data_IF_168687185749
#
_entry.id   IF_168687185749
#
_cell.length_a   1.000
_cell.length_b   1.000
_cell.length_c   1.000
_cell.angle_alpha   90.00
_cell.angle_beta   90.00
_cell.angle_gamma   90.00
#
_symmetry.space_group_name_H-M   'P 1'
#
loop_
_entity.id
_entity.type
_entity.pdbx_description
1 polymer ?
#
# COMPACT_ATOMS: atom_id res chain seq x y z
N UNK A 1 29.08 -14.28 6.04
CA UNK A 1 27.68 -13.59 6.90
C UNK A 1 26.51 -13.97 7.11
N UNK A 2 26.36 -14.89 8.25
CA UNK A 2 25.12 -15.28 8.18
C UNK A 2 23.99 -14.43 8.51
N UNK A 3 23.04 -13.97 7.37
CA UNK A 3 21.88 -13.01 7.30
C UNK A 3 21.40 -13.68 8.30
N UNK A 4 21.01 -13.14 9.22
CA UNK A 4 19.76 -13.33 10.47
C UNK A 4 18.72 -13.07 10.19
N UNK A 5 17.92 -14.28 9.37
CA UNK A 5 16.53 -14.39 9.24
C UNK A 5 15.71 -13.89 10.73
N UNK A 6 15.42 -12.45 10.76
CA UNK A 6 14.45 -12.40 11.87
C UNK A 6 13.15 -12.50 11.13
N UNK A 7 12.19 -13.39 11.56
CA UNK A 7 10.69 -13.53 10.97
C UNK A 7 10.21 -12.14 11.32
N UNK A 8 9.67 -11.95 10.59
CA UNK A 8 8.73 -10.55 11.01
C UNK A 8 7.58 -10.55 11.94
N UNK A 9 8.31 -9.34 12.63
CA UNK A 9 7.23 -9.48 14.04
C UNK A 9 5.90 -9.22 13.78
N UNK A 10 5.00 -9.90 14.04
CA UNK A 10 4.08 -9.64 14.36
C UNK A 10 3.73 -9.00 15.10
N UNK A 11 2.74 -7.84 15.24
CA UNK A 11 1.78 -6.96 15.90
C UNK A 11 2.10 -7.73 17.18
N UNK A 12 1.87 -9.08 18.10
CA UNK A 12 2.32 -9.45 19.13
C UNK A 12 3.56 -9.34 19.61
N UNK A 13 4.46 -9.65 18.58
CA UNK A 13 5.99 -9.60 19.08
C UNK A 13 6.17 -8.21 19.11
N UNK A 14 6.09 -7.34 17.95
CA UNK A 14 6.22 -5.63 18.79
C UNK A 14 5.55 -5.14 19.74
N UNK A 15 4.49 -5.95 20.19
CA UNK A 15 3.88 -4.94 21.73
C UNK A 15 4.54 -5.84 22.69
N UNK A 16 5.08 -7.22 22.95
CA UNK A 16 5.32 -7.35 23.84
C UNK A 16 6.97 -6.96 23.96
N UNK A 17 7.49 -6.91 23.03
CA UNK A 17 8.87 -6.29 22.94
C UNK A 17 8.89 -4.48 24.00
N UNK A 18 7.82 -4.14 22.94
CA UNK A 18 7.32 -2.66 23.57
C UNK A 18 7.11 -2.88 25.27
N UNK A 19 6.00 -3.37 25.61
CA UNK A 19 5.70 -3.18 26.75
C UNK A 19 6.63 -4.04 27.56
N UNK A 20 7.51 -5.00 27.39
CA UNK A 20 8.47 -5.20 28.27
C UNK A 20 9.14 -4.29 29.15
N UNK A 21 9.66 -3.27 28.18
CA UNK A 21 10.62 -2.15 28.30
C UNK A 21 9.68 -0.89 28.86
N UNK A 22 8.32 -0.51 28.93
CA UNK A 22 7.46 0.30 29.29
C UNK A 22 6.32 0.22 30.24
N UNK A 23 6.08 -1.41 30.27
CA UNK A 23 4.77 -1.75 31.33
C UNK A 23 3.47 -0.67 30.62
N UNK A 24 3.66 -0.29 29.45
CA UNK A 24 2.72 0.37 28.86
C UNK A 24 0.51 -0.55 28.52
N UNK A 25 -0.01 -0.26 28.59
CA UNK A 25 -0.94 -0.85 27.77
C UNK A 25 -1.14 -0.80 25.92
N UNK A 26 -1.47 -2.19 25.81
CA UNK A 26 -0.92 -2.92 24.35
C UNK A 26 -2.00 -1.36 23.65
N UNK A 27 -3.47 -0.72 24.24
CA UNK A 27 -4.06 -0.20 22.73
C UNK A 27 -3.30 1.24 23.13
N UNK A 28 -1.79 1.74 23.82
CA UNK A 28 -1.52 2.91 24.16
C UNK A 28 -0.15 2.89 23.15
N UNK A 29 -0.03 1.46 23.06
CA UNK A 29 1.16 1.01 22.61
C UNK A 29 1.20 0.98 20.74
N UNK A 30 -0.20 0.24 20.50
CA UNK A 30 -0.57 0.25 19.34
C UNK A 30 -0.80 1.87 18.82
N UNK A 31 -1.65 2.84 19.31
CA UNK A 31 -1.32 4.15 19.29
C UNK A 31 -0.37 5.00 18.86
N UNK A 32 1.06 4.52 19.45
CA UNK A 32 1.65 5.38 19.41
C UNK A 32 3.02 4.50 18.37
N UNK A 33 2.58 3.38 17.79
CA UNK A 33 3.22 2.76 16.69
C UNK A 33 2.52 2.60 15.43
N UNK A 34 1.06 3.11 15.38
CA UNK A 34 0.54 3.91 14.32
C UNK A 34 0.95 5.15 13.80
N UNK A 35 1.59 5.90 14.74
CA UNK A 35 1.76 7.24 14.70
C UNK A 35 3.26 7.47 14.27
N UNK A 36 4.57 6.59 15.06
CA UNK A 36 5.42 6.60 14.44
C UNK A 36 6.01 5.76 12.69
N UNK A 37 4.84 5.10 12.90
CA UNK A 37 4.87 4.27 11.56
C UNK A 37 4.61 5.30 10.15
N UNK A 38 3.56 6.03 10.63
CA UNK A 38 2.75 7.62 9.13
C UNK A 38 3.87 8.44 9.26
N UNK A 39 4.26 8.98 10.31
CA UNK A 39 5.11 9.97 10.60
C UNK A 39 6.25 10.11 10.35
N UNK A 40 6.91 8.59 11.03
CA UNK A 40 8.54 9.10 10.45
C UNK A 40 8.78 8.15 9.63
N UNK A 41 8.41 6.68 9.48
CA UNK A 41 8.93 5.63 8.81
C UNK A 41 8.58 5.44 7.11
N UNK A 42 7.15 5.90 7.46
CA UNK A 42 6.45 6.16 5.67
C UNK A 42 7.13 6.67 4.91
N UNK A 43 7.08 7.96 5.65
CA UNK A 43 7.60 9.38 4.63
C UNK A 43 9.00 8.88 4.39
N UNK A 44 10.16 8.13 5.23
CA UNK A 44 11.45 7.85 4.68
C UNK A 44 11.15 6.89 3.85
N UNK A 45 10.74 5.82 3.85
CA UNK A 45 10.16 4.48 3.08
C UNK A 45 9.98 5.31 1.54
N UNK A 46 9.10 6.24 1.70
CA UNK A 46 8.29 6.70 0.52
C UNK A 46 9.56 7.47 -0.45
N UNK A 47 10.73 8.78 0.31
CA UNK A 47 11.78 8.55 -0.17
C UNK A 47 13.05 7.48 -0.67
N UNK A 48 13.30 6.51 -0.05
CA UNK A 48 13.80 5.35 -0.48
C UNK A 48 13.69 4.25 -1.43
N UNK A 49 12.27 3.54 -1.27
CA UNK A 49 11.85 2.68 -1.87
C UNK A 49 10.24 2.78 -2.17
N UNK A 50 9.98 3.58 -2.85
CA UNK A 50 8.26 4.13 -2.90
C UNK A 50 7.69 3.02 -3.92
N UNK A 51 7.99 2.03 -4.19
CA UNK A 51 7.32 1.14 -4.91
C UNK A 51 6.66 0.10 -4.25
N UNK A 52 7.37 0.24 -3.17
CA UNK A 52 6.99 -0.94 -1.81
C UNK A 52 5.48 -0.40 -1.34
N UNK A 53 5.20 0.99 -1.63
CA UNK A 53 3.40 1.12 -1.07
C UNK A 53 2.51 1.56 -2.15
N UNK A 54 3.82 1.08 -3.17
CA UNK A 54 2.44 1.23 -4.91
C UNK A 54 1.40 0.18 -4.75
N UNK A 55 0.32 0.34 -5.24
CA UNK A 55 -0.76 -0.54 -5.35
C UNK A 55 -1.66 -0.23 -6.72
N UNK A 56 -2.02 -1.23 -7.54
CA UNK A 56 -2.62 -1.43 -8.38
C UNK A 56 -4.46 -1.09 -8.34
N UNK A 57 -4.89 -0.08 -8.88
CA UNK A 57 -6.69 -0.30 -8.67
C UNK A 57 -7.70 -0.12 -10.07
N UNK A 58 -8.38 -0.91 -10.21
CA UNK A 58 -9.03 -0.78 -11.69
C UNK A 58 -9.94 -0.03 -11.10
N UNK A 59 -10.06 1.05 -11.77
CA UNK A 59 -11.81 1.87 -11.99
C UNK A 59 -12.76 1.32 -12.88
N UNK A 60 -13.83 0.89 -12.79
CA UNK A 60 -14.59 0.52 -14.22
C UNK A 60 -15.25 2.04 -14.34
N UNK A 61 -15.31 2.25 -15.42
CA UNK A 61 -16.09 3.24 -16.58
C UNK A 61 -17.17 2.76 -16.89
N UNK A 62 -17.93 4.27 -16.49
CA UNK A 62 -19.60 4.45 -17.51
C UNK A 62 -19.20 5.35 -18.11
N UNK A 63 -19.87 4.96 -19.55
CA UNK A 63 -20.11 6.04 -20.78
C UNK A 63 -20.83 7.42 -20.22
N UNK A 64 -20.39 8.47 -20.62
CA UNK A 64 -21.19 9.75 -20.03
C UNK A 64 -20.17 10.13 -19.02
N UNK A 65 -19.95 9.65 -17.93
CA UNK A 65 -19.48 9.96 -16.77
C UNK A 65 -17.89 10.44 -16.47
N UNK A 66 -17.85 11.57 -16.19
CA UNK A 66 -16.25 12.05 -16.64
C UNK A 66 -15.42 11.63 -15.31
N UNK A 67 -16.29 11.89 -13.62
CA UNK A 67 -15.66 11.59 -12.61
C UNK A 67 -15.80 10.89 -12.02
N UNK A 68 -14.61 9.97 -11.43
CA UNK A 68 -14.74 8.77 -10.71
C UNK A 68 -13.85 8.82 -9.24
N UNK A 69 -14.66 8.68 -8.05
CA UNK A 69 -13.74 8.38 -6.75
C UNK A 69 -12.70 7.09 -6.93
N UNK A 70 -11.41 7.89 -6.38
CA UNK A 70 -10.58 6.80 -6.13
C UNK A 70 -10.31 6.52 -4.60
N UNK A 71 -9.60 5.43 -4.84
CA UNK A 71 -9.11 4.95 -3.05
C UNK A 71 -9.21 5.87 -2.31
N UNK A 72 -9.95 5.83 -0.82
CA UNK A 72 -9.36 7.49 -0.46
C UNK A 72 -7.64 6.86 0.25
N UNK A 73 -8.05 5.59 0.11
CA UNK A 73 -6.34 5.35 0.99
C UNK A 73 -5.10 6.21 -0.02
N UNK A 74 -5.72 6.07 -1.68
CA UNK A 74 -4.25 6.55 -2.62
C UNK A 74 -4.31 8.17 -1.87
N UNK A 75 -2.60 8.01 -1.90
CA UNK A 75 -2.45 9.19 -1.79
C UNK A 75 -1.96 10.17 -3.19
N UNK A 76 -3.50 10.37 -3.05
CA UNK A 76 -3.47 11.58 -4.58
C UNK A 76 -2.46 12.41 -4.99
N UNK A 77 -1.55 12.80 -4.25
CA UNK A 77 -0.24 14.03 -4.88
C UNK A 77 0.26 12.47 -5.61
N UNK A 78 0.24 11.47 -5.43
CA UNK A 78 1.34 10.74 -5.73
C UNK A 78 0.71 9.37 -6.86
N UNK A 79 -0.28 9.77 -7.39
CA UNK A 79 -0.13 8.34 -8.47
C UNK A 79 0.49 8.74 -9.47
N UNK A 80 1.70 7.27 -9.82
CA UNK A 80 2.58 7.18 -10.97
C UNK A 80 1.90 7.34 -11.89
N UNK A 81 0.58 6.09 -12.15
CA UNK A 81 0.78 6.36 -13.55
C UNK A 81 -0.97 5.86 -13.36
N UNK A 82 -1.88 6.32 -14.30
CA UNK A 82 -3.03 6.35 -14.68
C UNK A 82 -3.33 6.35 -16.10
N UNK A 83 -4.16 4.68 -16.62
CA UNK A 83 -3.97 3.99 -17.93
C UNK A 83 -5.15 4.12 -18.67
N UNK A 84 -6.10 4.09 -19.61
CA UNK A 84 -7.01 3.37 -20.28
C UNK A 84 -6.57 1.95 -20.90
N UNK A 85 -7.36 0.81 -20.19
CA UNK A 85 -7.08 -0.68 -20.64
C UNK A 85 -8.39 -0.72 -21.57
N UNK A 86 -8.10 -1.01 -22.97
CA UNK A 86 -8.49 -2.03 -23.93
C UNK A 86 -9.98 -3.43 -23.35
N UNK A 87 -10.42 -3.30 -24.33
CA UNK A 87 -10.87 -5.10 -24.05
C UNK A 87 -9.63 -6.12 -24.17
N UNK A 88 -8.73 -5.78 -24.68
CA UNK A 88 -7.84 -7.28 -24.71
C UNK A 88 -6.90 -6.76 -23.65
N UNK A 89 -7.23 -5.89 -22.67
CA UNK A 89 -5.97 -5.31 -21.66
C UNK A 89 -4.68 -4.57 -21.92
N UNK A 90 -4.61 -4.45 -23.32
CA UNK A 90 -3.86 -3.39 -23.49
C UNK A 90 -4.19 -2.21 -23.25
N UNK A 91 -3.11 -1.26 -22.96
CA UNK A 91 -3.77 0.17 -22.37
C UNK A 91 -2.83 1.42 -22.83
N UNK A 92 -3.25 2.25 -22.75
CA UNK A 92 -2.58 3.75 -23.43
C UNK A 92 -2.34 4.78 -22.09
N UNK A 93 -1.47 5.33 -21.43
CA UNK A 93 -1.54 6.47 -20.62
C UNK A 93 -1.90 7.16 -20.79
N UNK A 94 -2.81 8.03 -19.43
CA UNK A 94 -3.39 9.73 -19.66
C UNK A 94 -2.40 9.99 -19.28
N UNK A 95 -2.74 11.28 -20.25
CA UNK A 95 -1.63 12.85 -18.92
C UNK A 95 -2.56 13.32 -18.01
N UNK A 96 -1.37 13.66 -17.21
CA UNK A 96 -2.14 14.22 -16.51
C UNK A 96 -2.18 16.18 -16.85
N UNK A 97 -2.97 16.91 -16.54
CA UNK A 97 -3.02 17.97 -16.82
C UNK A 97 -3.77 18.79 -15.41
N UNK A 98 -3.22 20.29 -15.80
CA UNK A 98 -3.78 21.02 -14.56
C UNK A 98 -5.39 21.48 -15.03
N UNK A 99 -6.08 21.93 -14.28
CA UNK A 99 -7.44 21.69 -14.74
C UNK A 99 -7.35 23.34 -15.47
N UNK A 100 -6.90 24.19 -14.96
CA UNK A 100 -6.74 25.49 -16.07
C UNK A 100 -6.50 25.45 -17.37
N UNK A 101 -5.48 24.76 -17.71
CA UNK A 101 -5.41 24.29 -18.87
C UNK A 101 -6.42 23.36 -19.64
N UNK A 102 -6.81 22.62 -19.32
CA UNK A 102 -8.16 22.33 -19.29
C UNK A 102 -9.13 22.97 -20.25
N UNK A 103 -9.08 24.27 -19.45
CA UNK A 103 -10.35 25.62 -19.70
C UNK A 103 -9.63 26.03 -21.14
N UNK A 104 -8.23 26.51 -21.09
CA UNK A 104 -7.67 27.37 -22.02
C UNK A 104 -7.12 26.34 -23.17
N UNK A 105 -7.52 25.14 -23.45
CA UNK A 105 -7.42 24.20 -24.69
C UNK A 105 -8.79 24.44 -25.90
N UNK A 106 -9.65 24.97 -25.05
CA UNK A 106 -10.82 25.58 -25.98
C UNK A 106 -11.94 24.32 -26.05
N UNK A 107 -11.34 23.43 -25.63
CA UNK A 107 -12.27 22.18 -25.58
C UNK A 107 -13.78 22.18 -24.24
N UNK A 108 -14.73 22.62 -25.22
CA UNK A 108 -16.34 22.83 -24.54
C UNK A 108 -16.12 21.40 -23.23
N UNK A 109 -16.10 21.90 -22.17
CA UNK A 109 -16.68 20.85 -21.09
C UNK A 109 -17.03 19.48 -21.36
N UNK A 110 -18.02 20.05 -22.06
CA UNK A 110 -18.90 18.87 -23.07
C UNK A 110 -18.80 17.92 -24.00
N UNK A 111 -17.39 18.03 -24.58
CA UNK A 111 -16.88 17.04 -25.11
C UNK A 111 -16.81 15.37 -24.40
N UNK A 112 -17.25 14.46 -25.63
CA UNK A 112 -17.52 13.47 -25.08
C UNK A 112 -15.93 12.75 -26.18
N UNK A 113 -15.49 11.68 -25.80
CA UNK A 113 -14.64 10.86 -26.50
C UNK A 113 -13.61 9.95 -25.75
N UNK A 114 -12.96 9.54 -26.61
CA UNK A 114 -12.08 8.69 -26.29
C UNK A 114 -10.97 9.38 -25.07
N UNK A 115 -10.74 8.75 -24.15
CA UNK A 115 -10.31 9.92 -22.99
C UNK A 115 -8.80 10.26 -23.12
N UNK A 116 -7.76 11.36 -23.02
CA UNK A 116 -6.53 11.24 -23.31
C UNK A 116 -5.33 11.82 -22.24
N UNK A 117 -6.59 12.26 -21.51
CA UNK A 117 -6.27 13.28 -20.43
C UNK A 117 -6.52 13.02 -19.17
N UNK A 118 -6.46 12.93 -18.14
CA UNK A 118 -6.82 13.77 -16.37
C UNK A 118 -6.53 14.42 -15.38
N UNK A 119 -7.30 14.87 -14.74
CA UNK A 119 -6.76 15.99 -13.33
C UNK A 119 -7.63 15.39 -12.29
N UNK A 120 -7.35 15.91 -11.19
CA UNK A 120 -7.43 15.41 -9.86
C UNK A 120 -8.28 16.44 -9.28
N UNK A 121 -9.60 16.05 -8.97
CA UNK A 121 -10.73 17.60 -8.37
C UNK A 121 -12.03 16.68 -7.24
N UNK A 122 -11.26 17.35 -5.76
CA UNK A 122 -11.81 16.95 -5.07
C UNK A 122 -11.88 15.39 -4.22
N UNK A 123 -10.71 15.06 -4.62
CA UNK A 123 -10.68 13.33 -4.65
C UNK A 123 -11.24 12.47 -5.55
N UNK A 124 -11.57 13.03 -6.64
CA UNK A 124 -11.64 12.30 -7.64
C UNK A 124 -10.85 12.39 -8.74
N UNK A 125 -10.94 11.01 -10.12
CA UNK A 125 -10.08 11.42 -10.77
C UNK A 125 -11.16 11.57 -12.03
N UNK A 126 -10.81 13.12 -12.78
CA UNK A 126 -12.11 13.51 -13.96
C UNK A 126 -10.86 13.05 -14.90
N UNK A 127 -11.94 12.56 -16.17
CA UNK A 127 -11.12 12.23 -17.19
C UNK A 127 -11.54 13.02 -17.70
N UNK A 128 -10.72 13.36 -19.31
CA UNK A 128 -10.95 14.44 -20.55
C UNK A 128 -10.76 13.84 -21.75
N UNK A 129 -11.31 14.18 -22.74
CA UNK A 129 -12.79 14.15 -22.89
C UNK A 129 -13.38 13.12 -21.99
N UNK A 130 -14.56 13.52 -21.67
CA UNK A 130 -15.75 12.58 -21.07
C UNK A 130 -15.73 11.42 -21.57
N UNK A 131 -15.83 9.86 -21.42
CA UNK A 131 -15.95 9.08 -21.74
C UNK A 131 -17.24 8.41 -22.85
N UNK A 132 -16.75 8.22 -23.85
CA UNK A 132 -17.91 8.07 -24.93
C UNK A 132 -18.64 6.85 -24.75
N UNK A 133 -17.81 5.65 -24.52
CA UNK A 133 -17.79 4.21 -23.94
C UNK A 133 -17.16 3.77 -22.46
N UNK A 134 -18.02 2.78 -21.90
CA UNK A 134 -17.55 1.86 -20.78
C UNK A 134 -16.23 1.34 -21.31
N UNK A 135 -15.55 1.08 -20.09
CA UNK A 135 -14.21 0.47 -20.04
C UNK A 135 -13.99 0.53 -19.06
N UNK A 136 -12.43 -0.05 -18.62
CA UNK A 136 -11.63 0.50 -17.45
C UNK A 136 -10.51 1.15 -17.01
N UNK A 137 -10.08 1.83 -16.29
CA UNK A 137 -9.00 2.67 -15.81
C UNK A 137 -8.01 2.06 -14.74
N UNK A 138 -6.81 1.85 -15.25
CA UNK A 138 -5.66 1.40 -14.34
C UNK A 138 -4.87 2.69 -13.34
N UNK A 139 -4.94 2.29 -12.69
CA UNK A 139 -4.44 3.20 -11.68
C UNK A 139 -3.67 2.63 -10.95
N UNK A 140 -1.88 3.27 -10.43
CA UNK A 140 -1.15 2.97 -10.17
C UNK A 140 -0.68 4.21 -8.89
N UNK A 141 -0.57 3.89 -7.66
CA UNK A 141 -0.81 4.70 -6.68
C UNK A 141 -0.80 4.70 -5.38
N UNK A 142 0.27 5.16 -4.63
CA UNK A 142 1.03 4.90 -3.28
C UNK A 142 -0.48 4.99 -2.53
N UNK A 143 0.01 3.54 -1.61
CA UNK A 143 -1.23 3.44 -0.97
C UNK A 143 -0.69 3.82 0.57
N UNK A 144 -1.70 4.62 1.35
CA UNK A 144 -1.12 4.99 2.84
C UNK A 144 -1.53 3.91 3.53
N UNK A 145 -0.57 3.25 4.08
CA UNK A 145 -0.78 2.06 5.20
C UNK A 145 -1.77 2.15 6.22
N UNK A 146 -2.53 1.05 6.51
CA UNK A 146 -3.78 0.94 7.25
C UNK A 146 -3.42 0.64 8.74
N UNK A 147 -4.34 1.03 9.40
CA UNK A 147 -4.01 1.56 10.74
C UNK A 147 -3.37 -0.02 11.77
N UNK A 148 -2.93 -0.14 12.94
CA UNK A 148 -2.90 -0.99 13.26
C UNK A 148 -3.69 -1.40 14.00
N UNK A 149 -3.82 -2.72 14.34
CA UNK A 149 -5.36 -3.10 15.39
C UNK A 149 -4.84 -4.77 15.77
N UNK A 150 -5.43 -5.05 16.96
CA UNK A 150 -5.00 -6.41 17.75
C UNK A 150 -5.96 -7.61 16.65
N UNK A 151 -4.78 -9.04 16.55
CA UNK A 151 -5.48 -10.03 16.37
C UNK A 151 -6.99 -10.08 17.14
N UNK A 152 -7.02 -9.84 18.66
CA UNK A 152 -7.98 -10.21 19.34
C UNK A 152 -9.11 -8.61 19.21
N UNK A 153 -8.70 -8.61 18.67
CA UNK A 153 -10.26 -7.17 18.20
C UNK A 153 -10.88 -7.77 16.91
N UNK A 154 -11.78 -8.70 17.51
CA UNK A 154 -13.14 -9.15 16.25
C UNK A 154 -13.87 -8.47 16.06
N UNK A 155 -13.53 -7.21 16.56
CA UNK A 155 -14.56 -6.02 15.82
C UNK A 155 -13.75 -5.76 14.33
N UNK A 156 -12.51 -5.35 14.61
CA UNK A 156 -11.81 -4.92 13.16
C UNK A 156 -11.26 -5.75 12.40
N UNK A 157 -10.68 -6.73 13.00
CA UNK A 157 -10.00 -7.95 12.67
C UNK A 157 -10.50 -9.68 12.42
N UNK A 158 -10.72 -10.40 11.59
CA UNK A 158 -11.15 -12.00 11.48
C UNK A 158 -10.59 -12.86 10.89
N UNK A 159 -9.92 -13.62 11.67
CA UNK A 159 -9.52 -14.60 10.50
C UNK A 159 -10.09 -15.92 10.03
N UNK A 160 -9.58 -16.00 8.79
CA UNK A 160 -10.28 -16.75 7.63
C UNK A 160 -10.15 -18.38 7.96
N UNK A 161 -10.91 -19.19 8.82
CA UNK A 161 -11.47 -20.16 8.51
C UNK A 161 -11.17 -21.49 6.97
N UNK A 162 -11.77 -21.11 6.44
CA UNK A 162 -12.09 -21.84 5.12
C UNK A 162 -12.39 -21.18 4.22
N UNK A 163 -11.72 -21.54 3.12
CA UNK A 163 -11.57 -21.01 1.81
C UNK A 163 -12.02 -21.37 0.64
N UNK A 164 -13.22 -21.01 -0.38
CA UNK A 164 -13.38 -21.75 -1.41
C UNK A 164 -13.56 -21.16 -2.98
N UNK A 165 -12.36 -21.67 -4.07
CA UNK A 165 -12.41 -20.27 -4.71
C UNK A 165 -13.57 -20.96 -5.77
N UNK A 166 -14.07 -19.83 -6.74
CA UNK A 166 -14.96 -20.16 -7.49
C UNK A 166 -14.42 -19.55 -8.66
N UNK A 167 -15.35 -19.60 -10.04
CA UNK A 167 -14.95 -19.24 -11.21
C UNK A 167 -14.68 -17.72 -11.09
N UNK A 168 -15.72 -17.23 -10.37
CA UNK A 168 -15.78 -15.29 -11.01
C UNK A 168 -15.61 -14.65 -9.59
N UNK A 169 -16.14 -15.77 -8.56
CA UNK A 169 -15.91 -15.16 -6.77
C UNK A 169 -15.49 -16.43 -5.63
N UNK A 170 -14.71 -15.57 -4.77
CA UNK A 170 -13.87 -16.49 -3.47
C UNK A 170 -14.84 -16.19 -2.53
N UNK A 171 -14.94 -17.60 -2.07
CA UNK A 171 -15.82 -17.65 -0.48
C UNK A 171 -14.97 -17.64 0.74
N UNK A 172 -15.07 -17.08 1.86
CA UNK A 172 -14.62 -17.17 2.88
C UNK A 172 -15.01 -17.45 4.43
N UNK A 173 -14.91 -18.69 4.82
CA UNK A 173 -15.25 -18.92 6.07
C UNK A 173 -15.03 -17.51 7.27
N UNK A 174 -15.69 -17.07 8.39
CA UNK A 174 -15.13 -16.67 9.05
C UNK A 174 -16.12 -16.59 10.29
N UNK A 175 -15.84 -17.22 11.32
CA UNK A 175 -16.55 -17.74 12.04
C UNK A 175 -17.52 -16.00 12.88
N UNK A 176 -18.55 -16.87 13.18
CA UNK A 176 -19.94 -14.96 13.26
C UNK A 176 -18.83 -13.82 13.13
N UNK A 177 -18.71 -13.20 11.27
CA UNK A 177 -18.21 -12.14 10.81
C UNK A 177 -19.06 -11.12 11.74
N UNK A 178 -20.37 -11.51 11.81
CA UNK A 178 -21.19 -10.41 12.41
C UNK A 178 -21.41 -9.13 11.57
N UNK A 179 -20.97 -9.28 10.23
CA UNK A 179 -21.54 -8.04 9.33
C UNK A 179 -22.91 -8.81 8.62
N UNK A 180 -24.15 -7.70 8.51
CA UNK A 180 -25.39 -8.30 8.21
C UNK A 180 -25.80 -7.56 7.18
N UNK A 181 -25.23 -6.55 6.00
CA UNK A 181 -25.37 -6.70 4.70
C UNK A 181 -23.79 -6.53 4.07
N UNK A 182 -23.77 -6.57 2.59
CA UNK A 182 -22.65 -5.93 2.18
C UNK A 182 -21.99 -4.64 2.55
N UNK A 183 -20.36 -5.26 2.70
CA UNK A 183 -19.64 -3.98 3.24
C UNK A 183 -18.17 -4.29 2.61
N UNK A 184 -17.23 -3.08 2.67
CA UNK A 184 -16.23 -2.94 2.20
C UNK A 184 -14.97 -3.17 3.35
N UNK A 185 -13.69 -4.32 3.16
CA UNK A 185 -13.53 -5.03 3.55
C UNK A 185 -11.81 -4.73 2.60
N UNK A 186 -10.78 -5.41 3.52
CA UNK A 186 -9.79 -5.46 3.56
C UNK A 186 -9.53 -7.09 3.25
N UNK A 187 -8.60 -7.56 2.48
CA UNK A 187 -8.07 -8.63 2.73
C UNK A 187 -6.47 -8.94 2.99
N UNK A 188 -6.32 -9.48 4.22
CA UNK A 188 -4.64 -9.33 4.35
C UNK A 188 -4.08 -10.87 4.70
N UNK A 189 -2.97 -11.01 3.31
CA UNK A 189 -2.22 -12.38 4.10
C UNK A 189 -1.39 -12.16 5.27
N UNK A 190 -1.18 -14.04 5.75
CA UNK A 190 -1.02 -13.48 7.32
C UNK A 190 0.71 -14.02 7.68
N UNK A 191 0.75 -15.21 6.59
CA UNK A 191 2.18 -15.16 6.00
C UNK A 191 2.70 -15.82 4.78
N UNK A 192 3.79 -15.56 4.32
CA UNK A 192 4.99 -14.96 4.50
C UNK A 192 5.13 -13.45 4.12
N UNK A 193 3.89 -13.04 3.31
CA UNK A 193 4.04 -11.78 2.71
C UNK A 193 3.16 -10.77 3.48
N UNK A 194 2.56 -10.74 4.21
CA UNK A 194 1.66 -9.66 4.96
C UNK A 194 1.18 -8.76 4.60
N UNK A 195 0.88 -9.14 2.87
CA UNK A 195 0.32 -7.52 2.02
C UNK A 195 -0.88 -8.06 2.19
N UNK A 196 -1.69 -6.65 1.20
CA UNK A 196 -3.06 -6.64 1.10
C UNK A 196 -3.62 -7.42 -0.02
N UNK A 197 -4.27 -8.54 0.29
CA UNK A 197 -4.83 -9.55 -0.83
C UNK A 197 -5.88 -8.71 -1.75
N UNK A 198 -6.46 -7.81 -0.92
CA UNK A 198 -7.50 -6.54 -1.44
C UNK A 198 -7.93 -5.55 -0.32
N UNK A 199 -7.83 -4.66 -1.22
CA UNK A 199 -7.89 -3.13 -0.66
C UNK A 199 -9.51 -2.76 -0.95
N UNK A 200 -10.24 -2.28 -0.13
CA UNK A 200 -11.15 -1.57 0.07
C UNK A 200 -12.42 -2.61 -0.80
N UNK A 201 -12.20 -3.93 -0.80
CA UNK A 201 -12.96 -4.58 -2.02
C UNK A 201 -14.63 -4.52 -1.20
N UNK A 202 -15.68 -5.02 -2.41
CA UNK A 202 -16.84 -5.27 -1.95
C UNK A 202 -16.87 -6.85 -1.41
N UNK A 203 -17.07 -6.86 0.32
CA UNK A 203 -17.51 -8.09 0.72
C UNK A 203 -19.54 -8.76 0.60
N UNK A 204 -19.71 -9.41 -0.32
CA UNK A 204 -21.11 -9.83 -0.06
C UNK A 204 -21.51 -10.47 0.68
N UNK A 205 -22.07 -10.81 1.86
CA UNK A 205 -22.90 -11.87 2.43
C UNK A 205 -23.36 -12.86 1.80
N UNK A 206 -23.18 -13.79 2.26
CA UNK A 206 -23.98 -15.18 1.85
C UNK A 206 -24.28 -15.73 2.69
N UNK A 207 -23.98 -15.91 4.00
CA UNK A 207 -24.71 -16.31 5.08
C UNK A 207 -23.78 -15.85 6.80
N UNK A 208 -24.00 -16.16 7.95
CA UNK A 208 -23.96 -15.72 9.05
C UNK A 208 -22.19 -15.96 9.26
N UNK A 209 -21.68 -16.47 8.21
CA UNK A 209 -20.27 -17.34 8.93
C UNK A 209 -19.41 -16.87 7.51
N UNK A 210 -19.90 -16.66 5.80
CA UNK A 210 -19.32 -16.92 4.54
C UNK A 210 -19.37 -15.24 4.00
N UNK A 211 -18.59 -15.04 3.56
CA UNK A 211 -18.64 -13.33 2.99
C UNK A 211 -17.85 -14.03 1.17
N UNK A 212 -18.36 -13.59 0.39
CA UNK A 212 -17.58 -13.90 -0.92
C UNK A 212 -17.37 -11.97 -1.55
N UNK A 213 -16.24 -12.49 -2.12
CA UNK A 213 -15.36 -11.14 -2.92
C UNK A 213 -15.43 -12.11 -4.31
N UNK A 214 -15.77 -11.13 -5.08
CA UNK A 214 -15.23 -11.08 -6.73
C UNK A 214 -13.85 -11.42 -6.80
N UNK A 215 -13.36 -11.82 -7.54
CA UNK A 215 -11.77 -12.49 -8.07
C UNK A 215 -11.23 -11.17 -8.51
N UNK A 216 -11.44 -10.43 -9.41
CA UNK A 216 -11.28 -9.54 -9.66
C UNK A 216 -10.83 -7.89 -8.98
N UNK A 217 -11.35 -8.62 -7.58
CA UNK A 217 -10.80 -7.42 -6.60
C UNK A 217 -10.01 -8.10 -5.53
N UNK A 218 -9.38 -9.18 -5.93
CA UNK A 218 -8.50 -9.94 -5.37
C UNK A 218 -6.50 -10.17 -5.99
N UNK A 219 -6.08 -9.53 -5.05
CA UNK A 219 -4.66 -9.73 -6.04
C UNK A 219 -4.03 -11.06 -6.27
N UNK A 220 -4.35 -12.21 -5.13
CA UNK A 220 -4.27 -13.54 -4.72
C UNK A 220 -5.39 -14.01 -4.54
N UNK A 221 -5.40 -15.44 -4.25
CA UNK A 221 -6.50 -16.09 -3.67
C UNK A 221 -5.86 -16.07 -2.12
N UNK A 222 -7.09 -16.15 -1.63
CA UNK A 222 -6.76 -15.60 0.04
C UNK A 222 -6.75 -17.44 0.75
N UNK A 223 -5.85 -17.36 1.60
CA UNK A 223 -5.85 -19.18 2.54
C UNK A 223 -5.83 -18.80 3.78
N UNK A 224 -5.86 -19.75 4.27
CA UNK A 224 -6.28 -19.81 5.78
C UNK A 224 -5.84 -19.75 6.73
N UNK A 225 -6.33 -19.18 8.29
CA UNK A 225 -4.93 -18.01 8.42
C UNK A 225 -5.09 -16.16 7.97
N UNK A 226 -5.46 -16.48 6.90
CA UNK A 226 -5.28 -15.13 6.66
C UNK A 226 -6.41 -14.08 7.02
N UNK A 227 -6.42 -12.95 6.85
CA UNK A 227 -7.12 -11.88 8.06
C UNK A 227 -8.43 -10.89 7.05
N UNK A 228 -9.39 -11.23 7.20
CA UNK A 228 -10.92 -10.27 6.71
C UNK A 228 -10.32 -8.84 7.89
N UNK A 229 -10.26 -7.79 7.12
CA UNK A 229 -10.29 -6.62 7.80
C UNK A 229 -11.19 -5.52 7.89
N UNK A 230 -11.99 -4.38 8.81
CA UNK A 230 -12.42 -3.71 8.31
C UNK A 230 -11.48 -2.95 7.78
N UNK A 231 -12.29 -1.85 6.70
CA UNK A 231 -11.48 -1.25 5.64
C UNK A 231 -10.39 -0.41 6.63
N UNK A 232 -9.45 -0.13 6.23
CA UNK A 232 -8.03 0.72 6.63
C UNK A 232 -7.45 0.07 8.15
N UNK A 233 -7.71 -1.05 8.21
CA UNK A 233 -7.20 -1.57 9.75
C UNK A 233 -6.43 -3.01 9.05
N UNK A 234 -5.45 -3.31 9.98
CA UNK A 234 -4.63 -4.59 9.59
C UNK A 234 -4.25 -5.02 10.56
N UNK A 235 -3.93 -6.36 10.78
CA UNK A 235 -3.02 -6.94 12.17
C UNK A 235 -1.87 -6.66 12.02
N UNK A 236 -1.11 -6.51 10.79
CA UNK A 236 0.26 -6.74 10.68
C UNK A 236 1.00 -5.28 10.17
N UNK A 237 2.05 -4.84 10.64
CA UNK A 237 3.00 -3.79 10.41
C UNK A 237 3.36 -3.92 8.87
N UNK A 238 2.77 -2.73 7.82
CA UNK A 238 2.83 -2.84 6.47
C UNK A 238 4.13 -2.02 6.26
N UNK A 239 5.47 -2.36 7.10
CA UNK A 239 6.72 -2.16 6.41
C UNK A 239 8.07 -3.38 6.29
N UNK A 240 8.86 -2.60 5.63
CA UNK A 240 9.64 -4.23 5.45
C UNK A 240 10.09 -4.49 7.00
N UNK A 241 10.55 -5.73 6.92
CA UNK A 241 11.32 -6.90 8.05
C UNK A 241 12.01 -6.20 8.84
N UNK A 242 13.43 -5.39 7.77
CA UNK A 242 14.16 -4.70 8.02
C UNK A 242 14.36 -3.56 8.90
N UNK A 243 13.08 -2.71 8.72
CA UNK A 243 12.91 -2.01 9.75
C UNK A 243 11.85 -1.63 10.93
N UNK A 244 11.71 -2.92 11.01
CA UNK A 244 10.16 -3.42 12.19
C UNK A 244 11.20 -3.36 13.31
N UNK A 245 12.62 -3.77 13.51
CA UNK A 245 12.96 -3.08 14.66
C UNK A 245 13.11 -1.65 15.42
N UNK A 246 13.40 -1.37 13.91
CA UNK A 246 13.41 0.50 14.59
C UNK A 246 12.49 0.87 14.69
N UNK A 247 10.83 0.68 14.68
CA UNK A 247 9.86 1.03 14.86
C UNK A 247 9.47 0.66 16.45
N UNK A 248 10.02 -0.30 16.95
CA UNK A 248 10.45 -1.01 18.08
C UNK A 248 10.73 0.14 18.94
N UNK A 249 11.94 0.70 18.75
CA UNK A 249 13.03 1.35 19.36
C UNK A 249 12.13 3.11 19.33
N UNK A 250 11.58 3.36 18.06
CA UNK A 250 10.52 4.32 18.23
C UNK A 250 9.41 4.53 19.13
N UNK A 251 8.67 3.47 19.03
CA UNK A 251 7.90 3.07 20.20
C UNK A 251 8.21 3.25 21.76
N UNK A 252 9.07 2.81 21.96
CA UNK A 252 9.61 2.77 23.33
C UNK A 252 10.17 4.37 23.21
N UNK A 253 11.08 4.95 22.91
CA UNK A 253 11.36 6.62 22.56
C UNK A 253 10.10 7.25 22.73
N UNK A 254 9.28 7.29 22.28
CA UNK A 254 8.03 8.31 22.24
C UNK A 254 7.32 7.70 23.36
N UNK A 255 6.74 6.66 24.36
CA UNK A 255 6.30 6.51 25.71
C UNK A 255 7.12 6.92 26.53
N UNK A 256 8.70 6.89 26.64
CA UNK A 256 9.15 7.25 27.69
C UNK A 256 9.75 8.64 27.84
N UNK A 257 9.38 8.93 26.54
CA UNK A 257 9.56 10.31 26.57
C UNK A 257 8.17 11.12 26.78
N UNK A 258 7.07 10.39 26.18
CA UNK A 258 5.66 10.67 27.20
C UNK A 258 5.68 10.99 28.81
N UNK A 259 6.51 10.01 29.37
CA UNK A 259 6.62 9.84 30.83
C UNK A 259 7.74 10.45 31.31
N UNK A 260 8.66 11.36 30.62
CA UNK A 260 9.38 12.71 31.22
C UNK A 260 10.65 11.72 31.39
N UNK A 261 10.94 10.19 31.26
CA UNK A 261 12.37 9.80 31.24
C UNK A 261 13.15 9.94 29.96
N UNK A 262 13.63 11.60 29.88
CA UNK A 262 14.23 12.02 28.78
C UNK A 262 15.27 11.31 28.05
N UNK A 263 16.23 11.04 28.74
CA UNK A 263 17.68 10.39 28.37
C UNK A 263 17.46 8.70 28.37
N UNK A 264 16.66 8.33 28.70
CA UNK A 264 16.61 6.94 28.33
C UNK A 264 15.52 6.52 27.39
N UNK A 265 14.97 7.16 26.36
CA UNK A 265 14.25 7.42 25.20
C UNK A 265 14.78 8.26 24.14
N UNK A 266 16.00 9.31 24.58
CA UNK A 266 16.81 9.74 23.76
C UNK A 266 18.43 8.60 23.16
N UNK A 267 18.50 7.60 24.29
CA UNK A 267 19.08 6.33 23.79
C UNK A 267 18.06 5.91 23.10
N UNK A 268 17.44 5.34 23.16
CA UNK A 268 16.44 4.49 22.03
C UNK A 268 16.00 5.25 20.65
N UNK A 269 15.95 6.27 20.82
CA UNK A 269 15.65 7.33 19.54
C UNK A 269 17.22 6.92 18.79
N UNK A 270 18.81 7.08 19.67
CA UNK A 270 19.68 7.07 18.84
C UNK A 270 19.71 5.64 18.08
N UNK A 271 19.77 4.62 19.04
CA UNK A 271 19.62 3.16 18.52
C UNK A 271 18.32 3.13 17.38
N UNK A 272 16.90 3.57 17.34
CA UNK A 272 16.10 3.43 16.48
C UNK A 272 16.90 4.06 15.09
N UNK A 273 17.78 5.25 15.18
CA UNK A 273 18.22 5.69 13.61
C UNK A 273 19.51 5.11 13.34
N UNK A 274 20.15 4.20 13.98
CA UNK A 274 21.42 3.39 13.41
C UNK A 274 20.21 2.35 12.86
N UNK A 275 19.52 1.54 13.65
CA UNK A 275 18.80 0.87 13.14
C UNK A 275 18.29 0.95 11.44
N UNK A 276 17.08 2.16 11.62
CA UNK A 276 17.07 2.61 10.19
C UNK A 276 18.32 3.01 8.91
N UNK A 277 19.13 3.32 9.32
CA UNK A 277 20.19 3.48 8.53
C UNK A 277 20.62 2.02 7.87
N UNK A 278 20.90 0.88 9.00
CA UNK A 278 21.13 -0.64 8.56
C UNK A 278 19.84 -1.07 7.81
N UNK A 279 18.57 -0.59 7.73
CA UNK A 279 17.53 -1.07 7.27
C UNK A 279 17.51 -0.41 5.48
N UNK A 280 17.85 0.59 6.09
CA UNK A 280 17.49 1.23 4.64
C UNK A 280 19.00 0.60 3.82
N UNK A 281 20.10 0.21 4.21
CA UNK A 281 21.07 0.11 3.36
C UNK A 281 21.09 -1.34 2.79
N UNK A 282 20.06 -2.34 3.54
CA UNK A 282 19.59 -3.59 3.49
C UNK A 282 18.84 -3.85 1.82
N UNK A 283 17.34 -2.34 2.25
CA UNK A 283 16.48 -2.41 1.60
C UNK A 283 16.83 -1.33 -0.03
N UNK A 284 17.70 -0.89 -0.04
CA UNK A 284 18.49 0.21 -1.36
C UNK A 284 18.60 -0.90 -2.23
N UNK A 285 17.50 -0.73 -3.46
CA UNK A 285 18.67 -1.76 -4.10
C UNK A 285 19.97 -1.62 -4.63
N UNK A 286 21.14 -2.37 -4.50
CA UNK A 286 22.26 -2.33 -5.47
C UNK A 286 22.17 -2.34 -6.60
N UNK A 287 22.06 -1.01 -6.70
CA UNK A 287 21.89 -0.86 -8.77
C UNK A 287 23.43 -0.68 -8.44
N UNK A 288 24.28 -2.25 -8.83
CA UNK A 288 25.11 -2.65 -9.34
C UNK A 288 25.29 -2.41 -11.13
N UNK A 289 24.19 -1.90 -11.24
CA UNK A 289 23.92 -1.65 -12.65
C UNK A 289 23.42 -0.03 -12.93
N UNK A 290 24.36 1.04 -12.26
CA UNK A 290 24.06 2.00 -13.14
C UNK A 290 24.93 1.88 -14.26
N UNK A 291 24.13 2.02 -15.10
CA UNK A 291 24.84 1.78 -16.61
C UNK A 291 25.89 2.76 -16.79
N UNK A 292 27.38 1.75 -16.06
CA UNK A 292 28.46 2.19 -17.02
C UNK A 292 28.25 2.40 -17.97
N UNK A 293 27.67 3.41 -18.41
CA UNK A 293 28.08 4.99 -19.73
C UNK A 293 29.41 4.46 -19.79
N UNK A 294 29.72 3.41 -20.92
CA UNK A 294 30.85 2.98 -21.42
C UNK A 294 30.91 4.24 -22.34
N UNK A 295 31.48 5.27 -21.47
CA UNK A 295 32.21 6.25 -22.20
C UNK A 295 33.06 5.56 -22.51
N UNK A 296 33.50 4.81 -24.04
CA UNK A 296 34.23 4.66 -24.61
C UNK A 296 34.86 5.30 -24.85
N UNK A 297 36.52 5.61 -23.51
CA UNK A 297 37.00 6.50 -23.62
C UNK A 297 37.95 6.86 -25.37
N UNK A 298 38.00 7.72 -25.52
CA UNK A 298 38.86 8.34 -27.02
C UNK A 298 40.41 7.32 -26.99
N UNK A 299 40.29 6.28 -26.65
CA UNK A 299 41.65 4.98 -26.95
C UNK A 299 41.12 4.54 -27.92
N UNK A 300 39.94 4.23 -28.83
CA UNK A 300 39.21 3.01 -29.21
C UNK A 300 39.43 3.53 -30.76
N UNK A 301 39.45 4.98 -30.91
CA UNK A 301 39.21 5.61 -32.43
C UNK A 301 40.99 5.21 -32.69
N UNK A 302 41.95 4.53 -32.10
CA UNK A 302 43.87 5.21 -32.42
C UNK A 302 44.12 3.58 -33.39
N UNK A 303 43.12 2.87 -33.00
CA UNK A 303 43.52 1.44 -33.56
C UNK A 303 43.34 1.00 -34.91
N UNK A 304 42.91 2.01 -36.12
CA UNK A 304 42.46 1.60 -37.07
C UNK A 304 42.87 2.71 -38.15
N UNK A 305 43.94 3.22 -38.09
CA UNK A 305 44.74 3.65 -39.59
C UNK A 305 45.14 2.26 -40.48
N UNK A 306 44.70 1.79 -41.19
CA UNK A 306 45.53 0.67 -42.30
C UNK A 306 46.28 1.48 -42.78
N UNK A 307 47.81 0.61 -43.19
CA UNK A 307 48.37 1.32 -44.02
C UNK A 307 48.18 0.58 -45.09
#
# INVERSE_FOLDING_TARGET
>A
PAVLYCPPLGEAALLVAAAASTGTADADLLAHADAELRDTLVPLMLGVQEEYYQRQFLVSIVSGVGGYRINKRAALSRLNTVEWLNADNSGYPLDRIDPKRALQVGVSTTSSGQPRYYYLEGGRLVMWPTPNAAGTVRIRAFVRPARLTLTTDTTNVKPITAVTVGATDTEVTIVAHGISVSAIRDVVASTPSFEHLALDATATVEDLDTLSFLNTSLTTSPIVGDYVCVSDFTPYVQLPVELQPALVELVIARVLRARGKLTEANNHATEAERLVGIGIAAITPRVDTADRKITGGPHWRKSRNPI
#
